data_IF_596131398654
#
_entry.id   IF_596131398654
#
_cell.length_a   1.000
_cell.length_b   1.000
_cell.length_c   1.000
_cell.angle_alpha   90.00
_cell.angle_beta   90.00
_cell.angle_gamma   90.00
#
_symmetry.space_group_name_H-M   'P 1'
#
loop_
_entity.id
_entity.type
_entity.pdbx_description
1 polymer ?
#
# COMPACT_ATOMS: atom_id res chain seq x y z
N UNK A 1 -13.79 8.44 -31.42
CA UNK A 1 -14.72 9.15 -29.90
C UNK A 1 -13.76 8.75 -28.80
N UNK A 2 -12.64 9.51 -28.55
CA UNK A 2 -12.21 8.89 -27.48
C UNK A 2 -13.25 9.46 -26.25
N UNK A 3 -13.56 8.69 -25.01
CA UNK A 3 -14.18 8.56 -24.19
C UNK A 3 -13.10 9.08 -22.76
N UNK A 4 -13.06 10.66 -22.37
CA UNK A 4 -12.71 10.90 -21.35
C UNK A 4 -12.76 9.88 -20.18
N UNK A 5 -11.83 8.94 -19.77
CA UNK A 5 -12.30 8.36 -18.23
C UNK A 5 -12.21 9.50 -17.17
N UNK A 6 -13.82 9.35 -16.67
CA UNK A 6 -13.67 10.07 -15.19
C UNK A 6 -13.26 9.76 -14.17
N UNK A 7 -13.40 10.39 -12.66
CA UNK A 7 -12.74 9.80 -11.81
C UNK A 7 -13.70 8.49 -11.32
N UNK A 8 -15.04 8.32 -11.58
CA UNK A 8 -16.15 7.37 -11.04
C UNK A 8 -15.18 5.98 -11.82
N UNK A 9 -15.12 6.56 -13.18
CA UNK A 9 -14.05 5.09 -14.14
C UNK A 9 -13.33 4.53 -13.49
N UNK A 10 -12.20 5.65 -12.74
CA UNK A 10 -10.86 5.02 -12.40
C UNK A 10 -11.22 4.29 -11.39
N UNK A 11 -11.87 4.56 -10.21
CA UNK A 11 -12.09 4.15 -8.91
C UNK A 11 -13.15 3.05 -8.98
N UNK A 12 -13.77 2.96 -9.50
CA UNK A 12 -14.30 1.63 -10.42
C UNK A 12 -13.86 0.59 -10.50
N UNK A 13 -12.83 0.69 -11.63
CA UNK A 13 -11.85 -0.13 -11.91
C UNK A 13 -10.58 -0.47 -11.30
N UNK A 14 -10.29 0.34 -10.03
CA UNK A 14 -9.19 -0.25 -9.00
C UNK A 14 -9.65 -0.72 -7.91
N UNK A 15 -11.53 -0.71 -7.73
CA UNK A 15 -11.92 -1.58 -6.76
C UNK A 15 -12.17 -2.94 -7.26
N UNK A 16 -12.69 -3.08 -8.84
CA UNK A 16 -12.42 -4.17 -8.90
C UNK A 16 -11.44 -4.72 -8.89
N UNK A 17 -10.24 -4.15 -9.64
CA UNK A 17 -8.78 -4.99 -9.34
C UNK A 17 -8.73 -5.47 -8.51
N UNK A 18 -9.06 -4.71 -7.44
CA UNK A 18 -8.51 -4.95 -5.72
C UNK A 18 -9.38 -5.84 -5.03
N UNK A 19 -10.37 -6.02 -5.62
CA UNK A 19 -11.72 -7.28 -5.03
C UNK A 19 -11.60 -8.56 -5.81
N UNK A 20 -11.46 -8.16 -6.73
CA UNK A 20 -11.67 -9.78 -7.68
C UNK A 20 -10.38 -10.01 -8.66
N UNK A 21 -9.34 -9.24 -8.80
CA UNK A 21 -8.16 -9.78 -9.47
C UNK A 21 -6.86 -10.53 -8.72
N UNK A 22 -7.09 -9.42 -7.51
CA UNK A 22 -5.48 -8.96 -6.77
C UNK A 22 -5.73 -10.79 -5.80
N UNK A 23 -6.96 -10.72 -5.23
CA UNK A 23 -7.02 -11.80 -4.10
C UNK A 23 -6.69 -13.40 -4.95
N UNK A 24 -6.98 -13.95 -5.91
CA UNK A 24 -6.51 -15.13 -6.81
C UNK A 24 -4.64 -14.96 -6.41
N UNK A 25 -4.24 -13.96 -7.26
CA UNK A 25 -2.75 -13.54 -7.40
C UNK A 25 -1.92 -13.94 -5.95
N UNK A 26 -2.67 -13.15 -4.98
CA UNK A 26 -2.21 -13.31 -3.49
C UNK A 26 -2.06 -14.70 -2.83
N UNK A 27 -3.20 -15.42 -3.19
CA UNK A 27 -3.43 -16.75 -2.65
C UNK A 27 -2.67 -17.70 -3.70
N UNK A 28 -2.56 -17.68 -4.83
CA UNK A 28 -1.23 -18.45 -5.91
C UNK A 28 0.02 -18.30 -5.23
N UNK A 29 0.46 -16.99 -4.38
CA UNK A 29 1.67 -17.59 -4.33
C UNK A 29 2.17 -17.39 -2.55
N UNK A 30 3.17 -18.45 -2.47
CA UNK A 30 3.35 -18.96 -0.82
C UNK A 30 4.07 -18.04 -0.17
N UNK A 31 4.84 -17.00 -0.64
CA UNK A 31 5.28 -15.83 -0.32
C UNK A 31 4.53 -14.62 0.61
N UNK A 32 3.32 -14.61 0.05
CA UNK A 32 2.40 -13.95 0.10
C UNK A 32 0.79 -14.41 1.28
N UNK A 33 0.09 -15.62 0.49
CA UNK A 33 -0.50 -16.70 1.09
C UNK A 33 0.07 -17.57 2.02
N UNK A 34 -0.85 -18.06 3.17
CA UNK A 34 -1.80 -17.12 3.79
C UNK A 34 -1.02 -16.38 4.78
N UNK A 35 0.29 -16.01 5.08
CA UNK A 35 1.09 -15.21 5.92
C UNK A 35 2.41 -14.44 4.90
N UNK A 36 2.36 -13.09 5.00
CA UNK A 36 3.18 -12.47 4.25
C UNK A 36 4.43 -12.70 5.99
N UNK A 37 5.60 -12.94 5.61
CA UNK A 37 6.85 -13.09 6.81
C UNK A 37 7.59 -11.69 6.34
N UNK A 38 7.17 -10.70 7.49
CA UNK A 38 8.00 -9.28 7.39
C UNK A 38 9.39 -9.93 7.92
N UNK A 39 10.60 -9.75 7.27
CA UNK A 39 12.39 -10.09 8.09
C UNK A 39 12.38 -9.22 9.58
N UNK A 40 13.45 -10.00 10.06
CA UNK A 40 13.59 -9.62 11.00
C UNK A 40 14.16 -7.93 11.39
N UNK A 41 13.83 -6.87 11.58
CA UNK A 41 14.20 -5.69 11.74
C UNK A 41 14.41 -5.05 13.54
N UNK A 42 15.71 -4.33 13.64
CA UNK A 42 16.43 -3.60 14.98
C UNK A 42 15.97 -2.36 14.75
N UNK A 43 14.90 -1.25 15.46
CA UNK A 43 14.93 -0.28 15.00
C UNK A 43 15.52 0.62 16.54
N UNK A 44 16.12 1.68 16.46
CA UNK A 44 17.23 2.55 17.09
C UNK A 44 16.22 3.65 17.23
N UNK A 45 15.60 3.96 18.46
CA UNK A 45 14.81 4.68 18.74
C UNK A 45 15.78 6.27 19.28
N UNK A 46 15.64 6.97 18.18
CA UNK A 46 16.44 8.52 18.42
C UNK A 46 15.48 9.25 18.91
N UNK A 47 15.53 8.85 20.63
CA UNK A 47 15.04 10.10 21.82
C UNK A 47 15.41 11.09 21.92
N UNK A 48 15.22 12.10 20.86
CA UNK A 48 15.56 13.54 20.84
C UNK A 48 15.19 14.33 21.95
N UNK A 49 14.14 13.85 22.42
CA UNK A 49 12.90 14.79 23.07
C UNK A 49 12.35 13.87 24.01
N UNK A 50 12.79 13.69 24.92
CA UNK A 50 12.70 13.97 26.96
C UNK A 50 14.19 13.07 27.32
N UNK A 51 14.41 13.73 28.61
CA UNK A 51 15.42 13.50 29.16
C UNK A 51 15.78 12.40 29.90
N UNK A 52 16.52 11.99 29.99
CA UNK A 52 17.30 10.85 31.06
C UNK A 52 16.91 9.28 30.86
N UNK A 53 17.96 8.32 30.49
CA UNK A 53 17.60 6.86 30.90
C UNK A 53 16.85 6.45 29.69
N UNK A 54 17.87 4.99 29.20
CA UNK A 54 17.71 4.08 28.26
C UNK A 54 17.69 4.15 26.92
N UNK A 55 18.10 4.29 25.84
CA UNK A 55 18.16 3.83 24.60
C UNK A 55 17.62 2.15 24.46
N UNK A 56 16.66 2.00 24.47
CA UNK A 56 15.38 0.92 24.55
C UNK A 56 15.36 0.84 23.04
N UNK A 57 16.33 -0.34 22.39
CA UNK A 57 16.41 -1.31 21.60
C UNK A 57 15.06 -2.13 21.55
N UNK A 58 14.12 -1.55 20.38
CA UNK A 58 12.79 -2.16 20.42
C UNK A 58 13.11 -3.60 19.25
N UNK A 59 12.74 -4.41 19.13
CA UNK A 59 13.13 -5.91 18.61
C UNK A 59 11.68 -6.38 17.85
N UNK A 60 11.34 -6.34 17.25
CA UNK A 60 10.26 -6.86 16.31
C UNK A 60 10.86 -8.08 15.94
N UNK A 61 10.34 -9.55 16.91
CA UNK A 61 10.99 -11.02 16.69
C UNK A 61 10.27 -11.92 15.55
N UNK A 62 8.95 -11.40 15.55
CA UNK A 62 7.64 -12.17 14.25
C UNK A 62 6.79 -11.52 13.97
N UNK A 63 7.27 -10.78 13.08
CA UNK A 63 5.93 -9.64 12.54
C UNK A 63 4.98 -10.42 11.26
N UNK A 64 3.83 -10.42 11.19
CA UNK A 64 3.23 -11.37 10.14
C UNK A 64 2.39 -10.46 8.84
N UNK A 65 2.01 -10.35 8.13
CA UNK A 65 0.92 -9.41 7.60
C UNK A 65 -0.18 -10.92 7.35
N UNK A 66 -1.34 -10.61 7.36
CA UNK A 66 -2.22 -11.55 7.18
C UNK A 66 -3.34 -10.98 6.74
N UNK A 67 -4.04 -11.65 5.61
CA UNK A 67 -5.53 -11.40 4.82
C UNK A 67 -5.37 -10.29 3.51
N UNK A 68 -3.76 -10.17 3.23
CA UNK A 68 -3.04 -9.51 2.09
C UNK A 68 -4.82 -9.93 0.76
N UNK A 69 -5.17 -10.95 1.03
CA UNK A 69 -6.06 -11.10 0.14
C UNK A 69 -7.23 -10.69 -0.15
N UNK A 70 -7.88 -9.86 1.50
CA UNK A 70 -9.22 -9.36 1.73
C UNK A 70 -9.01 -8.12 2.12
N UNK A 71 -7.88 -7.97 2.89
CA UNK A 71 -7.53 -6.47 3.52
C UNK A 71 -7.64 -5.34 2.62
N UNK A 72 -7.43 -5.99 1.53
CA UNK A 72 -6.52 -4.26 0.49
C UNK A 72 -7.67 -4.09 -0.08
N UNK A 73 -8.08 -2.38 0.14
CA UNK A 73 -9.24 -1.58 -0.27
C UNK A 73 -8.63 0.02 -0.32
N UNK A 74 -9.12 0.68 -1.47
CA UNK A 74 -8.88 2.07 -2.33
C UNK A 74 -9.06 2.72 -0.59
N UNK A 75 -8.01 3.94 -0.99
CA UNK A 75 -7.95 4.95 0.39
C UNK A 75 -8.35 6.24 -0.43
N UNK A 76 -10.03 6.26 -0.51
CA UNK A 76 -9.95 7.96 -1.20
C UNK A 76 -10.11 7.91 -2.58
N UNK A 77 -10.93 8.74 -2.65
CA UNK A 77 -11.05 8.64 -4.35
C UNK A 77 -10.00 8.88 -4.96
N UNK A 78 -9.34 8.86 -6.36
CA UNK A 78 -8.34 8.55 -7.72
C UNK A 78 -8.63 10.55 -7.71
N UNK A 79 -6.79 10.83 -7.65
CA UNK A 79 -6.89 12.14 -8.54
C UNK A 79 -6.96 12.56 -9.53
N UNK A 80 -7.65 13.44 -9.99
CA UNK A 80 -7.71 14.07 -11.35
C UNK A 80 -6.19 14.46 -11.99
N UNK A 81 -5.42 14.34 -12.75
CA UNK A 81 -4.11 14.50 -13.04
C UNK A 81 -4.03 15.87 -12.86
N UNK A 82 -3.10 16.37 -12.82
CA UNK A 82 -2.82 18.09 -12.66
C UNK A 82 -2.80 18.21 -13.86
N UNK A 83 -3.18 18.91 -14.44
CA UNK A 83 -2.63 19.74 -16.22
C UNK A 83 -2.18 20.40 -16.11
N UNK A 84 -0.77 20.04 -16.33
CA UNK A 84 0.73 20.81 -16.51
C UNK A 84 -0.02 21.76 -17.13
N UNK A 85 -0.69 23.11 -16.79
CA UNK A 85 -0.58 24.38 -17.77
C UNK A 85 0.96 24.20 -18.33
N UNK A 86 1.10 24.33 -19.91
CA UNK A 86 2.17 24.49 -21.15
C UNK A 86 2.53 23.39 -21.46
N UNK A 87 2.69 23.51 -23.03
CA UNK A 87 3.02 22.66 -23.61
C UNK A 87 2.43 21.09 -25.17
N UNK A 88 2.19 21.19 -25.56
CA UNK A 88 2.01 19.86 -26.33
C UNK A 88 3.33 19.38 -27.09
N UNK A 89 4.23 18.35 -26.71
CA UNK A 89 5.32 17.95 -27.18
C UNK A 89 4.62 16.98 -28.20
N UNK A 90 4.80 17.38 -29.70
CA UNK A 90 4.47 16.38 -30.92
C UNK A 90 3.03 16.36 -31.84
#
# INVERSE_FOLDING_TARGET
CAHSATVHDANNFVDTVLTEKLPPLVRASLNLFPVVRIPFFKFRRCQKLLQRTATSTLTLRRVAIRNLDIGVRRMGECQVPAVKEGHPER
#
